data_IF_951789421683
#
_entry.id   IF_951789421683
#
_cell.length_a   1.000
_cell.length_b   1.000
_cell.length_c   1.000
_cell.angle_alpha   90.00
_cell.angle_beta   90.00
_cell.angle_gamma   90.00
#
_symmetry.space_group_name_H-M   'P 1'
#
loop_
_entity.id
_entity.type
_entity.pdbx_description
1 polymer ?
#
# COMPACT_ATOMS: atom_id res chain seq x y z
N UNK A 1 41.33 -18.06 49.43
CA UNK A 1 40.79 -18.71 48.24
C UNK A 1 39.55 -18.16 47.98
N UNK A 2 39.06 -16.82 47.30
CA UNK A 2 39.32 -16.71 45.92
C UNK A 2 38.12 -17.66 44.94
N UNK A 3 36.84 -17.56 45.04
CA UNK A 3 36.00 -18.30 44.37
C UNK A 3 34.99 -17.47 44.20
N UNK A 4 35.75 -16.30 42.63
CA UNK A 4 34.78 -15.63 42.00
C UNK A 4 33.55 -16.10 41.31
N UNK A 5 32.32 -15.99 41.44
CA UNK A 5 31.42 -16.69 40.49
C UNK A 5 31.30 -15.77 39.68
N UNK A 6 31.29 -15.61 38.50
CA UNK A 6 31.07 -14.95 36.91
C UNK A 6 29.75 -15.35 36.64
N UNK A 7 28.59 -15.32 36.15
CA UNK A 7 27.69 -15.32 35.15
C UNK A 7 26.58 -13.75 34.98
N UNK A 8 26.94 -13.09 34.76
CA UNK A 8 25.78 -12.56 32.86
C UNK A 8 24.57 -12.62 33.34
N UNK A 9 24.26 -11.77 33.16
CA UNK A 9 22.56 -11.69 32.09
C UNK A 9 22.28 -10.09 32.01
N UNK A 10 23.56 -9.53 30.86
CA UNK A 10 22.94 -8.41 29.19
C UNK A 10 21.42 -8.04 29.71
N UNK A 11 20.85 -6.87 30.24
CA UNK A 11 19.81 -6.64 30.06
C UNK A 11 19.68 -5.42 29.01
N UNK A 12 19.48 -5.83 27.96
CA UNK A 12 18.76 -4.68 27.42
C UNK A 12 18.71 -3.37 26.25
N UNK A 13 19.73 -3.73 25.09
CA UNK A 13 19.65 -2.62 24.48
C UNK A 13 17.85 -2.39 23.80
N UNK A 14 17.28 -1.45 24.24
CA UNK A 14 16.11 -0.79 23.42
C UNK A 14 16.37 -0.53 22.58
N UNK A 15 16.74 -0.98 21.00
CA UNK A 15 16.81 -0.18 20.02
C UNK A 15 15.56 -0.03 19.91
N UNK A 16 15.29 1.58 20.41
CA UNK A 16 14.13 2.49 19.92
C UNK A 16 14.59 2.13 17.76
N UNK A 17 13.53 1.62 17.45
CA UNK A 17 13.89 1.72 16.26
C UNK A 17 12.85 2.88 15.61
N UNK A 18 13.82 3.35 14.81
CA UNK A 18 13.54 4.79 14.77
C UNK A 18 12.55 4.60 13.48
N UNK A 19 11.18 5.76 13.45
CA UNK A 19 10.54 5.38 12.40
C UNK A 19 11.00 5.73 11.13
N UNK A 20 11.67 5.22 10.71
CA UNK A 20 12.48 5.69 9.67
C UNK A 20 11.30 5.12 8.14
N UNK A 21 10.31 5.98 8.36
CA UNK A 21 9.84 5.53 6.51
C UNK A 21 9.69 4.25 6.00
N UNK A 22 8.99 3.05 6.42
CA UNK A 22 9.05 1.50 6.11
C UNK A 22 8.53 1.39 5.03
N UNK A 23 7.56 2.31 4.79
CA UNK A 23 6.66 2.00 3.20
C UNK A 23 7.35 3.08 2.15
N UNK A 24 8.39 3.85 2.09
CA UNK A 24 8.91 4.19 1.12
C UNK A 24 8.32 4.91 -0.40
N UNK A 25 7.10 5.24 -0.15
CA UNK A 25 6.22 5.14 -1.57
C UNK A 25 6.50 6.07 -2.08
N UNK A 26 6.23 6.35 -3.54
CA UNK A 26 6.68 7.46 -4.34
C UNK A 26 5.26 7.76 -5.49
N UNK A 27 4.72 8.70 -5.90
CA UNK A 27 5.14 10.23 -5.20
C UNK A 27 4.67 10.36 -3.61
N UNK A 28 5.02 10.93 -2.40
CA UNK A 28 4.09 10.49 -0.72
C UNK A 28 2.91 10.86 -0.63
N UNK A 29 2.55 10.04 -0.22
CA UNK A 29 0.94 9.92 0.18
C UNK A 29 0.83 9.88 1.89
N UNK A 30 -0.39 10.49 1.90
CA UNK A 30 -1.11 10.94 3.77
C UNK A 30 -1.10 9.80 3.80
N UNK A 31 -0.86 9.42 5.04
CA UNK A 31 -1.20 7.48 5.71
C UNK A 31 -1.40 7.66 6.99
N UNK A 32 -2.71 7.94 7.56
CA UNK A 32 -3.05 7.79 9.25
C UNK A 32 -2.68 6.09 9.54
N UNK A 33 -1.76 5.72 10.44
CA UNK A 33 -0.85 4.94 11.01
C UNK A 33 -0.26 5.41 11.90
N UNK A 34 -0.82 5.05 13.38
CA UNK A 34 0.19 4.91 14.64
C UNK A 34 0.86 4.01 14.84
N UNK A 35 0.61 2.44 14.64
CA UNK A 35 1.40 1.25 15.14
C UNK A 35 1.72 0.60 13.90
N UNK A 36 2.71 0.08 13.68
CA UNK A 36 3.21 -1.05 12.88
C UNK A 36 2.49 -2.35 12.82
N UNK A 37 1.28 -2.41 12.82
CA UNK A 37 0.71 -3.98 12.54
C UNK A 37 0.58 -4.29 10.99
N UNK A 38 0.41 -5.49 11.28
CA UNK A 38 0.43 -6.23 10.08
C UNK A 38 -0.98 -7.31 9.57
N UNK A 39 -0.94 -7.25 8.56
CA UNK A 39 -2.35 -7.80 7.65
C UNK A 39 -2.05 -9.73 7.89
N UNK A 40 -3.01 -10.48 7.72
CA UNK A 40 -2.57 -11.78 7.21
C UNK A 40 -2.33 -11.86 5.52
N UNK A 41 -2.37 -10.85 5.00
CA UNK A 41 -2.22 -10.83 3.35
C UNK A 41 -0.88 -11.34 2.99
N UNK A 42 -0.90 -12.02 2.46
CA UNK A 42 0.57 -12.05 1.37
C UNK A 42 0.77 -11.71 0.46
N UNK A 43 1.33 -10.84 -0.13
CA UNK A 43 1.81 -9.76 -0.87
C UNK A 43 2.11 -11.07 -2.42
N UNK A 44 2.17 -11.94 -2.49
CA UNK A 44 2.01 -12.69 -3.49
C UNK A 44 1.38 -13.25 -4.36
N UNK A 45 -0.19 -13.41 -3.01
CA UNK A 45 -1.70 -13.77 -2.91
C UNK A 45 -2.45 -13.34 -3.57
N UNK A 46 -2.60 -12.25 -3.70
CA UNK A 46 -3.60 -11.08 -4.19
C UNK A 46 -3.70 -11.45 -5.43
N UNK A 47 -4.27 -12.77 -5.90
CA UNK A 47 -5.42 -12.85 -7.17
C UNK A 47 -6.15 -12.18 -7.56
N UNK A 48 -7.35 -12.38 -6.97
CA UNK A 48 -8.49 -11.82 -7.59
C UNK A 48 -8.97 -10.71 -7.01
N UNK A 49 -9.78 -9.60 -7.44
CA UNK A 49 -10.20 -7.95 -6.92
C UNK A 49 -11.54 -8.29 -7.33
N UNK A 50 -12.79 -7.81 -6.82
CA UNK A 50 -14.58 -7.62 -6.71
C UNK A 50 -14.68 -6.18 -6.82
N UNK A 51 -15.68 -5.75 -8.05
CA UNK A 51 -16.23 -4.35 -7.99
C UNK A 51 -17.80 -4.60 -6.92
N UNK A 52 -17.94 -3.87 -5.80
CA UNK A 52 -18.90 -3.42 -5.29
C UNK A 52 -19.81 -3.22 -5.91
N UNK A 53 -19.46 -2.34 -7.49
CA UNK A 53 -20.40 -1.08 -8.13
C UNK A 53 -20.09 -1.60 -9.93
N UNK A 54 -19.62 -2.99 -9.83
CA UNK A 54 -18.99 -3.44 -11.49
C UNK A 54 -18.67 -2.50 -12.13
N UNK A 55 -17.37 -1.52 -11.65
CA UNK A 55 -16.41 -0.97 -12.06
C UNK A 55 -15.55 -2.18 -12.72
N UNK A 56 -14.40 -1.40 -13.87
CA UNK A 56 -13.57 -2.66 -14.28
C UNK A 56 -12.06 -2.25 -13.64
N UNK A 57 -11.73 -3.40 -13.23
CA UNK A 57 -10.15 -3.09 -12.99
C UNK A 57 -9.39 -2.61 -13.47
N UNK A 58 -8.64 -1.29 -13.06
CA UNK A 58 -7.81 -0.48 -14.02
C UNK A 58 -6.21 -1.25 -14.59
N UNK A 59 -5.78 -0.38 -14.92
CA UNK A 59 -4.49 -1.38 -15.70
C UNK A 59 -3.72 -1.52 -14.66
N UNK A 60 -3.04 -2.50 -14.66
CA UNK A 60 -2.60 -3.28 -13.46
C UNK A 60 -1.12 -4.03 -14.05
N UNK A 61 0.00 -3.69 -12.95
CA UNK A 61 1.33 -4.06 -13.40
C UNK A 61 1.98 -4.53 -12.11
N UNK A 62 2.95 -4.91 -12.14
CA UNK A 62 4.31 -5.71 -11.00
C UNK A 62 3.43 -6.89 -10.17
N UNK A 63 3.08 -6.88 -9.00
CA UNK A 63 2.70 -7.42 -8.02
C UNK A 63 0.84 -8.03 -8.69
N UNK A 64 0.29 -7.17 -8.90
CA UNK A 64 -0.87 -6.90 -9.48
C UNK A 64 -1.31 -7.14 -10.80
N UNK A 65 -0.04 -7.39 -11.61
CA UNK A 65 -0.08 -7.49 -13.08
C UNK A 65 -1.17 -8.85 -13.65
N UNK A 66 -1.65 -9.85 -12.70
CA UNK A 66 -2.70 -10.83 -13.41
C UNK A 66 -3.31 -10.82 -12.04
N UNK A 67 -3.90 -10.03 -12.03
CA UNK A 67 -5.34 -9.96 -10.81
C UNK A 67 -6.30 -10.00 -11.99
N UNK A 68 -7.19 -10.98 -11.76
CA UNK A 68 -8.79 -11.18 -12.33
C UNK A 68 -9.81 -10.93 -11.55
N UNK A 69 -11.21 -10.76 -11.65
CA UNK A 69 -12.17 -10.72 -11.44
C UNK A 69 -12.30 -11.39 -10.70
N UNK A 70 -13.00 -11.13 -9.42
CA UNK A 70 -13.47 -12.69 -8.43
C UNK A 70 -14.80 -12.42 -8.06
N UNK A 71 -15.12 -13.24 -7.03
CA UNK A 71 -16.28 -12.78 -6.35
C UNK A 71 -16.61 -12.44 -4.95
N UNK A 72 -17.25 -11.41 -4.65
CA UNK A 72 -17.42 -10.97 -3.79
C UNK A 72 -17.01 -11.33 -1.99
N UNK A 73 -16.63 -12.37 -2.22
CA UNK A 73 -16.26 -14.03 -0.93
C UNK A 73 -14.87 -14.17 -0.75
N UNK A 74 -14.40 -14.48 -2.14
CA UNK A 74 -13.06 -15.18 -2.65
C UNK A 74 -12.06 -13.79 -2.50
N UNK A 75 -12.17 -12.72 -3.26
CA UNK A 75 -11.31 -11.47 -3.24
C UNK A 75 -10.63 -11.02 -2.25
N UNK A 76 -9.25 -10.99 -2.00
CA UNK A 76 -8.90 -9.84 -1.50
C UNK A 76 -8.95 -8.66 -1.16
N UNK A 77 -9.17 -8.41 -2.85
CA UNK A 77 -9.38 -6.54 -2.95
C UNK A 77 -10.64 -6.45 -3.58
N UNK A 78 -11.50 -5.70 -2.79
CA UNK A 78 -12.71 -4.66 -2.96
C UNK A 78 -12.64 -3.27 -3.54
N UNK A 79 -13.28 -2.99 -4.29
CA UNK A 79 -13.16 -1.79 -4.54
C UNK A 79 -14.47 -1.04 -5.52
N UNK A 80 -14.27 0.06 -5.26
CA UNK A 80 -15.41 0.69 -5.93
C UNK A 80 -15.42 2.25 -6.66
N UNK A 81 -15.77 2.89 -7.59
CA UNK A 81 -15.73 3.94 -7.63
C UNK A 81 -17.04 4.79 -7.23
N UNK A 82 -16.79 5.79 -6.54
CA UNK A 82 -17.77 6.97 -5.71
C UNK A 82 -17.80 8.12 -5.82
N UNK A 83 -18.44 8.77 -6.60
CA UNK A 83 -18.22 10.66 -7.08
C UNK A 83 -18.57 11.24 -6.15
N UNK A 84 -19.09 10.52 -4.94
CA UNK A 84 -19.79 10.97 -3.51
C UNK A 84 -18.55 11.30 -2.82
N UNK A 85 -17.29 10.54 -2.78
CA UNK A 85 -16.38 11.16 -1.39
C UNK A 85 -15.93 12.56 -1.57
N UNK A 86 -15.66 12.64 -0.59
CA UNK A 86 -15.15 14.34 0.01
C UNK A 86 -13.41 14.08 -0.40
N UNK A 87 -12.98 13.89 -1.84
CA UNK A 87 -11.72 13.95 -2.42
C UNK A 87 -11.90 14.62 -3.63
N UNK A 88 -10.96 15.35 -3.94
CA UNK A 88 -10.69 15.74 -5.48
C UNK A 88 -10.59 14.91 -6.53
N UNK A 89 -10.86 15.40 -7.63
CA UNK A 89 -10.71 14.13 -8.41
C UNK A 89 -9.06 13.75 -8.81
N UNK A 90 -9.06 12.26 -9.21
CA UNK A 90 -7.76 11.73 -9.00
C UNK A 90 -7.63 10.52 -7.54
N UNK A 91 -8.48 11.32 -6.45
CA UNK A 91 -8.73 10.90 -5.30
C UNK A 91 -8.87 9.53 -4.90
N UNK A 92 -8.63 8.97 -3.98
CA UNK A 92 -9.06 7.42 -3.65
C UNK A 92 -8.56 7.39 -1.71
N UNK A 93 -9.97 6.51 -1.82
CA UNK A 93 -9.32 5.48 -0.12
C UNK A 93 -8.70 4.48 -0.14
N UNK A 94 -7.79 4.15 0.32
CA UNK A 94 -6.95 2.64 0.10
C UNK A 94 -7.00 2.23 1.66
N UNK A 95 -7.79 1.35 2.18
CA UNK A 95 -7.70 0.98 3.75
C UNK A 95 -6.97 -0.46 3.39
N UNK A 96 -6.36 -1.18 4.03
CA UNK A 96 -5.52 -2.36 3.98
C UNK A 96 -5.96 -3.03 5.71
N UNK A 97 -7.19 -3.60 6.22
CA UNK A 97 -7.11 -4.85 6.99
C UNK A 97 -6.44 -5.64 7.26
N UNK A 98 -7.19 -6.79 8.04
CA UNK A 98 -6.59 -7.98 8.93
C UNK A 98 -6.44 -8.70 7.24
N UNK A 99 -7.70 -8.88 6.85
CA UNK A 99 -7.69 -10.13 5.53
C UNK A 99 -8.47 -9.34 4.39
N UNK A 100 -8.91 -8.00 4.44
CA UNK A 100 -9.28 -7.71 2.96
C UNK A 100 -8.67 -6.25 2.74
N UNK A 101 -8.65 -5.66 1.12
CA UNK A 101 -7.95 -4.69 0.68
C UNK A 101 -9.25 -3.95 0.26
N UNK A 102 -9.29 -2.43 0.76
CA UNK A 102 -10.56 -1.80 0.40
C UNK A 102 -10.20 -0.48 -0.14
N UNK A 103 -11.05 -0.29 -1.67
CA UNK A 103 -10.42 0.71 -2.28
C UNK A 103 -11.68 1.65 -3.08
N UNK A 104 -11.89 2.82 -2.30
CA UNK A 104 -13.04 3.64 -2.84
C UNK A 104 -12.39 4.76 -3.58
N UNK A 105 -12.38 4.87 -4.99
CA UNK A 105 -11.98 5.98 -5.46
C UNK A 105 -12.74 7.00 -5.87
N UNK A 106 -12.82 8.31 -6.36
CA UNK A 106 -13.38 9.20 -6.68
C UNK A 106 -13.80 8.99 -8.38
N UNK A 107 -12.74 8.79 -8.89
CA UNK A 107 -13.02 8.59 -10.57
C UNK A 107 -11.50 7.34 -11.08
N UNK A 108 -12.43 7.26 -12.38
CA UNK A 108 -11.06 6.31 -12.46
C UNK A 108 -9.61 6.18 -12.48
N UNK A 109 -9.05 7.30 -12.98
CA UNK A 109 -7.39 7.86 -12.56
C UNK A 109 -7.46 7.54 -11.01
N UNK A 110 -8.29 7.84 -10.22
CA UNK A 110 -7.92 7.66 -8.54
C UNK A 110 -8.44 6.09 -8.37
N UNK A 111 -9.03 5.44 -8.98
CA UNK A 111 -8.82 4.16 -9.26
C UNK A 111 -7.24 3.48 -9.19
N UNK A 112 -7.08 4.20 -10.51
CA UNK A 112 -5.87 3.77 -11.09
C UNK A 112 -4.92 3.95 -10.32
N UNK A 113 -4.60 5.31 -9.70
CA UNK A 113 -3.22 5.60 -8.69
C UNK A 113 -3.43 4.72 -7.14
N UNK A 114 -4.82 4.30 -6.86
CA UNK A 114 -4.71 3.70 -5.81
C UNK A 114 -4.40 1.75 -5.97
N UNK A 115 -4.51 1.50 -7.15
CA UNK A 115 -4.02 0.37 -7.20
C UNK A 115 -2.29 0.54 -7.56
N UNK A 116 -1.53 1.91 -7.84
CA UNK A 116 -0.34 2.17 -8.27
C UNK A 116 0.23 1.76 -6.81
N UNK A 117 -0.37 2.65 -5.95
CA UNK A 117 -0.12 2.63 -4.55
C UNK A 117 -0.42 1.42 -4.08
N UNK A 118 -1.34 0.83 -3.95
CA UNK A 118 -0.96 -0.77 -3.34
C UNK A 118 0.24 -2.12 -4.09
N UNK A 119 0.43 -1.51 -5.55
CA UNK A 119 1.06 -2.47 -5.92
C UNK A 119 3.04 -2.25 -4.93
N UNK A 120 3.01 -0.57 -5.08
CA UNK A 120 4.37 -0.31 -4.31
C UNK A 120 4.15 -0.95 -3.08
N UNK A 121 3.13 -1.05 -2.57
CA UNK A 121 2.43 -1.25 -0.45
C UNK A 121 3.39 -3.05 -0.87
N UNK A 122 2.81 -3.78 -1.85
CA UNK A 122 3.02 -4.93 -1.83
C UNK A 122 4.33 -5.69 -2.06
N UNK A 123 5.21 -4.86 -3.05
CA UNK A 123 6.19 -4.75 -3.62
C UNK A 123 7.45 -4.44 -2.15
N UNK A 124 6.76 -3.53 -1.27
CA UNK A 124 7.86 -3.13 0.01
C UNK A 124 7.36 -4.26 1.52
N UNK A 125 6.33 -4.81 0.67
CA UNK A 125 6.09 -6.13 1.86
C UNK A 125 6.80 -6.92 1.29
N UNK A 126 6.73 -7.49 0.67
CA UNK A 126 7.73 -8.52 -0.57
C UNK A 126 8.86 -8.29 -0.01
N UNK A 127 9.76 -7.32 -0.59
CA UNK A 127 11.29 -7.11 -0.38
C UNK A 127 11.57 -7.07 1.28
N UNK A 128 11.13 -6.61 2.42
CA UNK A 128 11.35 -6.70 3.39
C UNK A 128 11.00 -8.41 4.05
N UNK A 129 10.12 -9.27 3.55
CA UNK A 129 9.37 -10.45 3.93
C UNK A 129 8.39 -10.19 4.73
N UNK A 130 8.13 -9.43 5.08
CA UNK A 130 6.79 -9.30 6.03
C UNK A 130 5.11 -9.15 5.30
N UNK A 131 4.19 -9.71 6.20
CA UNK A 131 3.02 -9.48 5.76
C UNK A 131 2.67 -8.24 5.22
N UNK A 132 1.58 -7.93 4.34
CA UNK A 132 1.09 -6.47 3.79
C UNK A 132 0.68 -5.59 5.35
N UNK A 133 0.93 -4.50 5.92
CA UNK A 133 1.29 -3.67 6.71
C UNK A 133 -0.66 -3.21 6.48
N UNK A 134 -1.09 -2.98 7.69
CA UNK A 134 -2.33 -1.77 8.05
C UNK A 134 -2.29 -1.06 7.78
N UNK A 135 -3.01 -0.33 6.75
CA UNK A 135 -3.35 0.60 6.73
C UNK A 135 -4.52 1.29 6.30
N UNK A 136 -4.57 2.89 6.60
CA UNK A 136 -5.79 3.87 5.79
C UNK A 136 -4.98 4.81 5.38
N UNK A 137 -5.06 4.87 4.33
CA UNK A 137 -4.35 6.14 3.15
C UNK A 137 -5.79 6.83 2.26
N UNK A 138 -5.93 7.95 2.79
CA UNK A 138 -7.05 8.70 2.28
C UNK A 138 -5.62 9.98 1.35
N UNK A 139 -5.71 10.15 -0.22
CA UNK A 139 -4.55 10.60 -0.94
C UNK A 139 -5.79 11.16 -2.12
N UNK A 140 -4.80 12.39 -2.59
CA UNK A 140 -5.15 13.12 -4.01
C UNK A 140 -4.26 14.43 -4.28
N UNK A 141 -4.55 14.80 -5.64
CA UNK A 141 -3.47 15.84 -5.80
C UNK A 141 -3.00 16.99 -5.33
N UNK A 142 -2.13 17.04 -4.83
CA UNK A 142 -2.02 18.67 -4.65
C UNK A 142 -1.96 19.34 -5.58
N UNK A 143 -1.71 19.20 -6.65
CA UNK A 143 -1.78 19.98 -8.28
C UNK A 143 -2.28 18.79 -9.40
N UNK A 144 -3.54 19.31 -9.59
CA UNK A 144 -3.99 18.93 -11.23
C UNK A 144 -3.24 19.15 -12.32
N UNK A 145 -2.37 19.61 -12.31
CA UNK A 145 -1.67 19.58 -13.16
C UNK A 145 -0.09 19.23 -13.05
N UNK A 146 0.51 17.95 -13.08
CA UNK A 146 2.03 17.87 -12.86
C UNK A 146 2.94 16.87 -14.25
N UNK A 147 3.41 18.48 -14.67
CA UNK A 147 4.74 18.15 -15.81
C UNK A 147 5.73 16.89 -15.45
N UNK A 148 6.31 16.44 -16.84
CA UNK A 148 7.41 15.75 -16.95
C UNK A 148 7.97 16.69 -17.85
N UNK A 149 9.26 17.59 -17.77
CA UNK A 149 9.83 17.68 -18.91
C UNK A 149 11.17 16.74 -19.42
N UNK A 150 10.72 16.33 -20.46
CA UNK A 150 11.93 15.17 -21.18
C UNK A 150 12.57 16.31 -21.90
N UNK A 151 13.99 16.29 -21.95
CA UNK A 151 14.79 16.86 -22.71
C UNK A 151 15.29 15.86 -23.65
N UNK A 152 14.53 15.84 -24.97
CA UNK A 152 14.86 15.06 -26.31
C UNK A 152 16.04 15.37 -26.99
N UNK A 153 16.19 16.55 -27.18
CA UNK A 153 17.60 17.20 -27.70
C UNK A 153 18.81 16.26 -28.32
N UNK A 154 19.07 15.35 -27.39
CA UNK A 154 20.71 14.85 -27.62
C UNK A 154 20.53 13.52 -27.70
N UNK A 155 19.28 12.80 -28.22
CA UNK A 155 18.86 11.27 -28.51
C UNK A 155 19.26 10.89 -30.38
N UNK A 156 20.38 10.31 -29.91
CA UNK A 156 20.71 9.61 -31.43
C UNK A 156 20.73 8.01 -31.79
#
# INVERSE_FOLDING_TARGET
>A
MRFLILLIFIVSCNSNISSDNYLNIIPTIDVSSKHQEFSNINAQKVEYAYSTKNDKIPITYGFLKNISEGDSESSTIKFEIDDSIDLKSEGYILNIEKENILITAKDQEGLFYAFVTLNQILENAFAQKTSVPILNIKDQPSLDFRPIHLDLKHHT
#
